data_IF_512280677783
#
_entry.id   IF_512280677783
#
_cell.length_a   1.000
_cell.length_b   1.000
_cell.length_c   1.000
_cell.angle_alpha   90.00
_cell.angle_beta   90.00
_cell.angle_gamma   90.00
#
_symmetry.space_group_name_H-M   'P 1'
#
loop_
_entity.id
_entity.type
_entity.pdbx_description
1 polymer ?
#
# COMPACT_ATOMS: atom_id res chain seq x y z
N UNK A 1 -2.60 -1.26 -22.06
CA UNK A 1 -3.72 -0.28 -22.00
C UNK A 1 -4.89 -1.28 -22.17
N UNK A 2 -5.25 -1.50 -20.62
CA UNK A 2 -6.70 -2.16 -20.83
C UNK A 2 -8.19 -1.62 -20.77
N UNK A 3 -9.03 -1.36 -21.52
CA UNK A 3 -10.10 -0.54 -21.22
C UNK A 3 -11.21 -1.53 -20.07
N UNK A 4 -11.32 -0.64 -19.56
CA UNK A 4 -12.32 -1.34 -18.12
C UNK A 4 -13.93 -0.27 -18.45
N UNK A 5 -15.03 -0.99 -19.19
CA UNK A 5 -16.00 -0.52 -19.18
C UNK A 5 -17.14 -1.54 -18.17
N UNK A 6 -18.06 -0.16 -17.34
CA UNK A 6 -18.46 -1.28 -16.08
C UNK A 6 -20.09 0.08 -16.14
N UNK A 7 -21.12 -0.27 -15.47
CA UNK A 7 -22.56 0.77 -15.27
C UNK A 7 -22.26 0.86 -14.11
N UNK A 8 -22.91 2.10 -14.22
CA UNK A 8 -23.01 2.94 -12.27
C UNK A 8 -24.69 3.52 -12.63
N UNK A 9 -24.56 3.80 -11.20
CA UNK A 9 -26.02 4.73 -11.58
C UNK A 9 -25.16 6.22 -12.08
N UNK A 10 -26.53 6.95 -12.34
CA UNK A 10 -26.64 8.43 -12.66
C UNK A 10 -26.02 9.21 -11.66
N UNK A 11 -26.40 8.71 -10.63
CA UNK A 11 -25.66 9.58 -9.46
C UNK A 11 -24.82 9.79 -8.84
N UNK A 12 -23.67 8.62 -9.02
CA UNK A 12 -22.14 7.98 -8.95
C UNK A 12 -21.49 8.97 -10.27
N UNK A 13 -22.05 8.85 -11.74
CA UNK A 13 -21.62 9.50 -13.00
C UNK A 13 -21.66 11.07 -12.15
N UNK A 14 -22.63 11.66 -11.97
CA UNK A 14 -22.91 13.28 -11.87
C UNK A 14 -21.57 13.05 -10.81
N UNK A 15 -22.17 12.72 -9.54
CA UNK A 15 -20.27 12.92 -8.79
C UNK A 15 -19.43 12.89 -8.68
N UNK A 16 -18.70 11.48 -9.82
CA UNK A 16 -17.15 11.35 -10.64
C UNK A 16 -17.26 12.77 -10.94
N UNK A 17 -17.91 13.07 -11.60
CA UNK A 17 -17.68 13.97 -12.99
C UNK A 17 -18.00 15.50 -12.06
N UNK A 18 -18.79 15.90 -11.27
CA UNK A 18 -18.17 16.66 -10.17
C UNK A 18 -16.88 17.47 -9.92
N UNK A 19 -16.03 16.03 -9.37
CA UNK A 19 -15.08 16.22 -8.93
C UNK A 19 -14.07 16.05 -10.06
N UNK A 20 -14.33 15.45 -10.52
CA UNK A 20 -13.23 15.61 -11.70
C UNK A 20 -13.05 16.99 -12.44
N UNK A 21 -14.05 17.75 -12.51
CA UNK A 21 -13.79 18.89 -12.58
C UNK A 21 -13.47 19.41 -11.93
N UNK A 22 -13.79 19.57 -10.60
CA UNK A 22 -13.33 20.32 -9.70
C UNK A 22 -12.11 20.47 -9.50
N UNK A 23 -11.08 19.06 -9.02
CA UNK A 23 -9.82 18.97 -9.24
C UNK A 23 -9.10 19.00 -10.89
N UNK A 24 -9.47 19.26 -11.48
CA UNK A 24 -9.01 19.77 -12.90
C UNK A 24 -8.05 18.34 -13.81
N UNK A 25 -8.60 17.21 -13.30
CA UNK A 25 -8.75 16.05 -13.35
C UNK A 25 -9.79 15.17 -14.52
N UNK A 26 -8.97 13.49 -15.36
CA UNK A 26 -10.20 13.17 -16.07
C UNK A 26 -10.95 12.04 -14.74
N UNK A 27 -11.99 11.88 -15.23
CA UNK A 27 -12.43 10.59 -14.58
C UNK A 27 -11.78 9.59 -14.43
N UNK A 28 -11.21 9.08 -15.40
CA UNK A 28 -10.76 7.67 -14.93
C UNK A 28 -9.35 8.06 -14.63
N UNK A 29 -8.72 8.77 -14.18
CA UNK A 29 -8.16 8.92 -12.67
C UNK A 29 -8.07 8.61 -11.47
N UNK A 30 -9.79 9.68 -11.00
CA UNK A 30 -10.31 9.41 -10.01
C UNK A 30 -10.44 7.62 -9.47
N UNK A 31 -10.91 7.35 -10.94
CA UNK A 31 -11.77 5.76 -10.59
C UNK A 31 -10.55 4.69 -10.55
N UNK A 32 -9.18 5.20 -11.15
CA UNK A 32 -8.21 4.28 -11.24
C UNK A 32 -7.66 4.14 -10.11
N UNK A 33 -7.39 5.84 -9.46
CA UNK A 33 -6.72 5.72 -8.10
C UNK A 33 -7.67 4.94 -7.25
N UNK A 34 -8.90 5.37 -6.94
CA UNK A 34 -9.73 4.54 -6.31
C UNK A 34 -9.70 3.23 -6.20
N UNK A 35 -9.61 2.33 -7.90
CA UNK A 35 -9.73 1.49 -8.35
C UNK A 35 -8.22 0.32 -7.45
N UNK A 36 -7.16 1.39 -7.47
CA UNK A 36 -5.73 1.10 -6.95
C UNK A 36 -6.25 1.12 -5.64
N UNK A 37 -6.39 1.91 -5.02
CA UNK A 37 -6.11 2.00 -3.40
C UNK A 37 -7.22 0.50 -2.79
N UNK A 38 -8.19 0.41 -3.48
CA UNK A 38 -9.25 -0.64 -3.26
C UNK A 38 -8.05 -2.06 -3.37
N UNK A 39 -7.48 -2.23 -4.34
CA UNK A 39 -6.85 -3.26 -4.90
C UNK A 39 -5.09 -3.55 -3.78
N UNK A 40 -4.89 -2.47 -3.45
CA UNK A 40 -3.88 -2.93 -2.29
C UNK A 40 -4.76 -3.13 -1.11
N UNK A 41 -5.66 -2.40 -0.47
CA UNK A 41 -6.42 -3.36 0.60
C UNK A 41 -6.26 -4.76 0.74
N UNK A 42 -7.72 -5.16 -0.42
CA UNK A 42 -7.37 -6.61 -0.89
C UNK A 42 -6.09 -7.04 -0.87
N UNK A 43 -5.25 -6.89 -1.06
CA UNK A 43 -3.99 -7.48 -1.06
C UNK A 43 -3.37 -7.96 -0.02
N UNK A 44 -3.38 -6.95 1.26
CA UNK A 44 -3.23 -6.77 2.28
C UNK A 44 -3.74 -8.06 3.51
N UNK A 45 -5.59 -7.70 3.18
CA UNK A 45 -6.20 -8.77 3.80
C UNK A 45 -5.58 -10.06 2.82
N UNK A 46 -5.62 -10.37 2.10
CA UNK A 46 -5.16 -12.00 1.44
C UNK A 46 -3.65 -12.04 1.84
N UNK A 47 -2.69 -11.37 2.24
CA UNK A 47 -1.66 -11.30 2.75
C UNK A 47 -1.94 -11.75 4.25
N UNK A 48 -2.58 -10.60 5.05
CA UNK A 48 -2.70 -11.23 6.41
C UNK A 48 -3.40 -12.76 6.86
N UNK A 49 -4.24 -13.05 5.79
CA UNK A 49 -5.50 -14.24 6.05
C UNK A 49 -3.89 -15.37 5.58
N UNK A 50 -3.16 -14.90 4.45
CA UNK A 50 -1.81 -15.91 4.01
C UNK A 50 -0.96 -16.32 5.54
N UNK A 51 -0.62 -15.11 6.48
CA UNK A 51 0.18 -15.35 7.10
C UNK A 51 -0.15 -15.92 8.57
N UNK A 52 -1.69 -15.91 8.61
CA UNK A 52 -2.80 -16.63 9.76
C UNK A 52 -2.85 -18.55 9.39
N UNK A 53 -3.13 -18.44 8.18
CA UNK A 53 -2.74 -19.94 7.52
C UNK A 53 -1.70 -20.77 7.60
N UNK A 54 -0.40 -19.70 7.33
CA UNK A 54 1.16 -20.23 7.16
C UNK A 54 1.46 -19.32 8.25
N UNK A 55 1.59 -19.74 9.51
CA UNK A 55 2.31 -18.62 10.37
C UNK A 55 4.12 -19.29 10.19
N UNK A 56 4.64 -18.08 11.15
CA UNK A 56 6.02 -18.31 10.77
C UNK A 56 6.83 -19.34 11.09
N UNK A 57 7.88 -19.82 10.43
CA UNK A 57 8.21 -21.19 10.91
C UNK A 57 8.72 -20.61 11.95
N UNK A 58 9.71 -21.89 12.93
CA UNK A 58 10.34 -21.65 13.68
C UNK A 58 11.92 -20.90 13.47
N UNK A 59 11.90 -21.41 12.40
CA UNK A 59 13.08 -20.40 12.10
C UNK A 59 13.45 -19.24 12.27
N UNK A 60 11.88 -18.50 11.25
CA UNK A 60 11.42 -17.12 10.92
C UNK A 60 11.07 -16.20 12.38
N UNK A 61 10.61 -17.37 13.74
CA UNK A 61 10.12 -17.00 14.67
C UNK A 61 11.41 -16.62 15.74
N UNK A 62 12.98 -17.15 15.31
CA UNK A 62 13.75 -17.11 16.07
C UNK A 62 14.54 -15.73 15.67
N UNK A 63 14.04 -14.92 14.52
CA UNK A 63 14.31 -13.37 14.51
C UNK A 63 13.49 -12.72 15.38
N UNK A 64 12.67 -12.92 16.12
CA UNK A 64 11.65 -12.36 17.23
C UNK A 64 12.46 -12.27 18.09
N UNK A 65 13.39 -13.43 18.63
CA UNK A 65 14.17 -13.25 19.47
C UNK A 65 15.27 -12.48 19.32
N UNK A 66 15.65 -11.93 18.67
CA UNK A 66 16.40 -10.66 18.37
C UNK A 66 15.80 -9.36 18.03
N UNK A 67 14.93 -9.27 18.91
CA UNK A 67 13.76 -7.92 18.53
C UNK A 67 14.33 -7.19 19.89
N UNK A 68 15.62 -7.13 20.11
CA UNK A 68 16.52 -6.05 21.16
C UNK A 68 17.26 -5.51 20.30
N UNK A 69 16.32 -4.45 19.47
CA UNK A 69 16.66 -3.80 18.25
C UNK A 69 16.57 -2.38 18.61
N UNK A 70 18.09 -2.02 19.49
CA UNK A 70 18.20 -1.19 20.41
C UNK A 70 18.46 0.24 19.41
N UNK A 71 17.89 1.21 19.56
CA UNK A 71 18.12 2.69 18.46
C UNK A 71 19.30 2.50 18.06
N UNK A 72 19.04 2.48 16.59
CA UNK A 72 20.57 2.71 15.86
C UNK A 72 21.79 3.66 16.77
N UNK A 73 22.94 2.70 16.96
CA UNK A 73 23.78 3.27 17.62
C UNK A 73 24.23 4.60 16.26
N UNK A 74 25.02 5.67 17.36
CA UNK A 74 25.17 7.12 16.04
C UNK A 74 26.23 6.20 15.40
N UNK A 75 25.42 6.53 13.95
CA UNK A 75 26.69 5.92 12.86
C UNK A 75 27.43 7.51 12.71
N UNK A 76 27.73 8.33 13.30
CA UNK A 76 28.48 9.31 13.08
C UNK A 76 30.02 9.25 13.51
N UNK A 77 30.23 7.95 14.19
CA UNK A 77 31.69 7.88 14.49
C UNK A 77 32.12 7.03 13.18
N UNK A 78 31.65 6.66 11.81
CA UNK A 78 31.84 6.28 10.83
C UNK A 78 32.33 7.21 9.79
N UNK A 79 32.22 8.62 10.33
CA UNK A 79 32.41 9.35 9.31
C UNK A 79 33.98 10.14 9.16
N UNK A 80 34.35 9.99 10.24
CA UNK A 80 35.90 10.08 10.73
C UNK A 80 37.01 9.08 10.23
N UNK A 81 36.70 8.26 9.59
CA UNK A 81 37.59 6.79 9.31
C UNK A 81 38.44 7.10 7.56
N UNK A 82 38.05 8.23 7.10
CA UNK A 82 39.21 8.72 6.31
C UNK A 82 39.97 10.02 6.42
N UNK A 83 41.20 9.34 6.76
CA UNK A 83 42.41 10.44 6.95
C UNK A 83 43.18 9.38 6.60
#
# INVERSE_FOLDING_TARGET
MTMLSFRVSDEDAAEVQHWAVALGIDRSEILRDALHRHLVVLKGEADAESWQHQPATDAERSLEAIADWRPAEDWSDWTDAEE
#
